data_IF_916769504599
#
_entry.id   IF_916769504599
#
_cell.length_a   1.000
_cell.length_b   1.000
_cell.length_c   1.000
_cell.angle_alpha   90.00
_cell.angle_beta   90.00
_cell.angle_gamma   90.00
#
_symmetry.space_group_name_H-M   'P 1'
#
loop_
_entity.id
_entity.type
_entity.pdbx_description
1 polymer ?
#
# COMPACT_ATOMS: atom_id res chain seq x y z
N UNK A 1 -16.06 -9.75 25.94
CA UNK A 1 -17.55 -10.37 26.26
C UNK A 1 -17.54 -9.78 28.02
N UNK A 2 -16.24 -10.26 29.00
CA UNK A 2 -16.39 -10.49 30.56
C UNK A 2 -16.13 -9.37 31.01
N UNK A 3 -15.78 -8.29 30.31
CA UNK A 3 -15.33 -7.16 30.69
C UNK A 3 -15.97 -5.88 30.97
N UNK A 4 -16.62 -6.05 29.56
CA UNK A 4 -17.87 -4.89 29.74
C UNK A 4 -19.06 -5.09 30.16
N UNK A 5 -19.19 -5.90 30.57
CA UNK A 5 -20.23 -6.61 32.11
C UNK A 5 -20.53 -5.66 33.56
N UNK A 6 -18.76 -5.74 33.80
CA UNK A 6 -18.62 -5.68 34.42
C UNK A 6 -18.67 -3.74 35.43
N UNK A 7 -18.08 -2.84 34.10
CA UNK A 7 -18.56 -1.90 34.02
C UNK A 7 -19.88 -1.28 34.41
N UNK A 8 -20.95 -2.07 33.71
CA UNK A 8 -22.10 -1.97 33.73
C UNK A 8 -22.83 -2.26 34.76
N UNK A 9 -22.12 -2.63 35.71
CA UNK A 9 -22.70 -3.32 36.80
C UNK A 9 -22.27 -2.57 38.14
N UNK A 10 -21.06 -1.40 38.22
CA UNK A 10 -21.03 -0.43 39.07
C UNK A 10 -21.80 0.65 38.83
N UNK A 11 -21.89 0.99 37.67
CA UNK A 11 -22.66 2.85 37.46
C UNK A 11 -24.22 2.76 38.24
N UNK A 12 -24.98 1.78 38.06
CA UNK A 12 -26.06 0.94 38.27
C UNK A 12 -26.15 0.86 39.70
N UNK A 13 -25.32 1.19 40.95
CA UNK A 13 -25.32 1.25 42.66
C UNK A 13 -24.98 2.67 42.29
N UNK A 14 -25.03 3.53 42.30
CA UNK A 14 -24.45 5.14 42.55
C UNK A 14 -25.48 6.29 42.68
N UNK A 15 -27.06 5.57 42.01
CA UNK A 15 -28.45 6.25 41.71
C UNK A 15 -29.41 6.10 42.81
N UNK A 16 -29.47 5.38 44.09
CA UNK A 16 -30.45 4.85 45.02
C UNK A 16 -29.66 5.03 45.94
N UNK A 17 -29.24 6.64 46.56
CA UNK A 17 -29.73 6.90 47.70
C UNK A 17 -29.71 8.37 48.28
N UNK A 18 -31.08 9.16 47.89
CA UNK A 18 -30.94 10.61 48.20
C UNK A 18 -32.29 10.62 48.17
N UNK A 19 -33.49 10.13 49.27
CA UNK A 19 -34.57 10.40 49.98
C UNK A 19 -34.25 11.73 50.84
N UNK A 20 -35.18 12.81 50.52
CA UNK A 20 -35.39 13.99 51.82
C UNK A 20 -36.20 13.61 52.97
N UNK A 21 -36.11 13.50 53.99
CA UNK A 21 -36.43 13.94 55.37
C UNK A 21 -36.75 14.96 55.69
N UNK A 22 -38.10 15.32 55.75
CA UNK A 22 -38.72 16.23 56.41
C UNK A 22 -38.71 16.45 57.76
N UNK A 23 -38.25 17.10 58.83
CA UNK A 23 -37.97 17.76 60.22
C UNK A 23 -38.49 19.08 60.06
N UNK A 24 -39.43 19.60 60.60
CA UNK A 24 -39.99 20.58 61.70
C UNK A 24 -39.31 21.30 62.68
N UNK A 25 -40.06 22.50 62.72
CA UNK A 25 -39.36 23.96 62.63
C UNK A 25 -39.51 23.64 64.61
N UNK A 26 -38.06 23.81 65.06
CA UNK A 26 -38.27 24.91 66.66
C UNK A 26 -37.34 25.77 66.25
N UNK A 27 -38.35 26.97 67.22
CA UNK A 27 -37.57 28.39 67.52
C UNK A 27 -36.77 28.01 68.54
N UNK A 28 -35.48 28.73 68.56
CA UNK A 28 -34.91 29.09 69.66
C UNK A 28 -33.78 30.18 68.96
N UNK A 29 -34.35 31.70 69.47
CA UNK A 29 -33.31 32.54 69.75
C UNK A 29 -32.34 32.74 70.79
N UNK A 30 -31.06 32.61 70.14
CA UNK A 30 -30.09 33.81 71.37
C UNK A 30 -29.07 34.14 70.18
N UNK A 31 -28.67 35.16 69.75
CA UNK A 31 -27.56 36.14 69.70
C UNK A 31 -27.20 36.19 68.32
N UNK A 32 -26.93 37.60 68.21
CA UNK A 32 -26.08 38.25 66.85
C UNK A 32 -24.63 38.01 66.88
N UNK A 33 -23.66 37.86 67.14
CA UNK A 33 -22.36 38.25 67.22
C UNK A 33 -21.49 36.92 66.60
N UNK A 34 -21.58 35.78 66.79
CA UNK A 34 -20.75 34.60 66.22
C UNK A 34 -21.10 34.49 65.20
N UNK A 35 -21.92 34.24 64.76
CA UNK A 35 -22.79 33.98 63.20
C UNK A 35 -21.83 35.03 62.28
N UNK A 36 -21.42 36.19 62.70
CA UNK A 36 -21.10 36.72 61.22
C UNK A 36 -19.50 35.99 61.00
N UNK A 37 -18.45 35.82 62.28
CA UNK A 37 -17.68 35.41 62.22
C UNK A 37 -17.16 33.59 61.32
N UNK A 38 -17.97 32.79 61.47
CA UNK A 38 -18.36 31.59 61.34
C UNK A 38 -18.80 31.92 59.77
N UNK A 39 -19.78 32.63 59.15
CA UNK A 39 -20.40 32.67 57.93
C UNK A 39 -18.88 33.47 57.13
N UNK A 40 -18.32 34.28 57.83
CA UNK A 40 -16.98 34.67 56.93
C UNK A 40 -15.82 33.96 56.57
N UNK A 41 -15.82 32.75 57.61
CA UNK A 41 -14.71 31.80 57.36
C UNK A 41 -15.12 30.96 56.13
N UNK A 42 -16.64 30.12 56.70
CA UNK A 42 -17.13 29.45 55.48
C UNK A 42 -17.48 30.24 54.18
N UNK A 43 -17.50 31.25 54.01
CA UNK A 43 -17.16 32.11 52.71
C UNK A 43 -15.84 32.11 52.09
N UNK A 44 -14.55 32.08 53.07
CA UNK A 44 -13.33 32.21 52.79
C UNK A 44 -13.12 30.53 52.00
N UNK A 45 -13.73 29.47 53.15
CA UNK A 45 -13.05 28.05 52.51
C UNK A 45 -14.00 27.73 51.00
N UNK A 46 -15.36 28.25 50.95
CA UNK A 46 -16.19 28.01 49.62
C UNK A 46 -15.16 28.92 48.80
N UNK A 47 -14.80 29.99 48.75
CA UNK A 47 -14.06 31.21 47.85
C UNK A 47 -12.47 30.29 47.54
N UNK A 48 -11.79 29.30 47.96
CA UNK A 48 -10.76 28.52 48.05
C UNK A 48 -11.09 27.02 47.29
N UNK A 49 -12.00 26.61 47.74
CA UNK A 49 -12.80 25.06 47.07
C UNK A 49 -13.15 25.60 45.83
N UNK A 50 -13.66 26.72 45.71
CA UNK A 50 -13.98 27.08 43.89
C UNK A 50 -12.74 27.30 42.98
N UNK A 51 -11.88 28.11 43.83
CA UNK A 51 -10.48 28.42 42.59
C UNK A 51 -9.89 26.66 42.56
N UNK A 52 -10.16 26.11 44.17
CA UNK A 52 -9.05 24.59 43.55
C UNK A 52 -9.54 24.05 42.33
N UNK A 53 -11.27 24.58 42.44
CA UNK A 53 -12.28 23.39 41.98
C UNK A 53 -12.02 24.00 40.11
N UNK A 54 -11.91 25.20 39.84
CA UNK A 54 -11.59 25.96 38.66
C UNK A 54 -9.98 25.50 37.92
N UNK A 55 -9.18 25.75 39.06
CA UNK A 55 -7.70 24.95 38.77
C UNK A 55 -7.53 23.40 38.31
N UNK A 56 -8.65 22.72 38.90
CA UNK A 56 -8.80 21.32 38.69
C UNK A 56 -9.37 20.82 37.40
N UNK A 57 -10.58 21.53 37.17
CA UNK A 57 -11.08 21.81 35.91
C UNK A 57 -10.20 22.37 34.63
N UNK A 58 -9.75 22.96 35.07
CA UNK A 58 -8.49 23.64 33.53
C UNK A 58 -7.40 22.60 33.03
N UNK A 59 -7.20 21.60 34.46
CA UNK A 59 -6.22 21.20 34.14
C UNK A 59 -6.53 19.58 33.80
N UNK A 60 -8.07 19.29 33.99
CA UNK A 60 -8.52 18.66 33.62
C UNK A 60 -8.73 18.46 32.01
N UNK A 61 -8.92 19.59 31.43
CA UNK A 61 -9.58 20.06 30.21
C UNK A 61 -8.19 19.91 29.27
N UNK A 62 -7.31 20.59 29.84
CA UNK A 62 -6.07 20.29 29.65
C UNK A 62 -5.42 19.37 28.97
N UNK A 63 -5.74 17.52 30.12
CA UNK A 63 -5.16 16.89 30.10
C UNK A 63 -6.41 15.70 28.77
N UNK A 64 -7.67 16.52 28.83
CA UNK A 64 -8.28 15.71 27.78
C UNK A 64 -7.72 16.19 26.33
N UNK A 65 -7.58 17.32 26.33
CA UNK A 65 -6.98 17.70 24.90
C UNK A 65 -5.52 17.15 24.33
N UNK A 66 -5.19 16.93 25.18
CA UNK A 66 -3.27 15.95 25.01
C UNK A 66 -3.77 14.84 24.93
N UNK A 67 -4.89 14.29 25.93
CA UNK A 67 -5.11 12.72 25.44
C UNK A 67 -5.90 12.65 24.39
N UNK A 68 -6.44 13.49 23.24
CA UNK A 68 -7.41 13.36 22.47
C UNK A 68 -6.41 13.63 20.97
N UNK A 69 -5.53 14.75 21.43
CA UNK A 69 -4.07 14.77 20.52
C UNK A 69 -3.14 13.25 20.54
N UNK A 70 -3.12 12.87 21.21
CA UNK A 70 -2.07 11.85 21.45
C UNK A 70 -2.74 10.68 20.97
N UNK A 71 -4.27 10.30 20.98
CA UNK A 71 -5.13 9.40 20.61
C UNK A 71 -4.54 9.76 19.16
N UNK A 72 -4.83 11.16 19.06
CA UNK A 72 -5.26 11.26 16.90
C UNK A 72 -3.81 10.88 16.57
N UNK A 73 -2.65 11.22 17.09
CA UNK A 73 -1.49 10.61 16.64
C UNK A 73 -0.78 9.15 16.74
N UNK A 74 -1.48 8.71 17.39
CA UNK A 74 -1.15 7.01 17.53
C UNK A 74 -2.20 6.66 16.16
N UNK A 75 -3.20 7.32 15.84
CA UNK A 75 -4.41 6.18 14.69
C UNK A 75 -3.03 7.26 13.68
N UNK A 76 -2.71 8.06 13.82
CA UNK A 76 -2.45 8.57 11.87
C UNK A 76 -1.15 7.60 11.86
N UNK A 77 0.05 7.69 13.18
CA UNK A 77 1.27 6.71 13.15
C UNK A 77 0.96 5.47 12.78
N UNK A 78 -0.58 4.60 13.58
CA UNK A 78 -0.92 3.16 12.66
C UNK A 78 -0.80 3.01 11.75
N UNK A 79 -1.82 3.87 11.06
CA UNK A 79 -2.48 3.80 9.70
C UNK A 79 -0.73 4.34 8.44
N UNK A 80 -0.25 4.96 8.86
CA UNK A 80 1.09 5.34 8.07
C UNK A 80 2.08 4.08 8.14
N UNK A 81 2.18 3.73 9.22
CA UNK A 81 2.95 2.07 10.00
C UNK A 81 2.28 0.79 9.18
N UNK A 82 1.00 0.96 9.04
CA UNK A 82 0.30 -0.50 7.87
C UNK A 82 0.53 -0.03 6.72
N UNK A 83 0.52 1.09 6.43
CA UNK A 83 0.92 1.47 4.96
C UNK A 83 2.23 1.19 4.78
N UNK A 84 3.25 1.99 5.51
CA UNK A 84 4.71 1.12 5.73
C UNK A 84 5.28 -0.03 5.05
N UNK A 85 4.33 -0.89 5.96
CA UNK A 85 4.55 -2.53 6.18
C UNK A 85 3.82 -3.05 4.75
N UNK A 86 3.26 -2.55 4.16
CA UNK A 86 2.31 -3.01 3.07
C UNK A 86 3.32 -3.14 1.77
N UNK A 87 4.00 -1.36 1.62
CA UNK A 87 4.72 -0.93 0.91
C UNK A 87 5.83 -1.86 0.56
N UNK A 88 6.62 -2.14 1.89
CA UNK A 88 7.86 -2.52 2.06
C UNK A 88 7.80 -4.16 1.62
N UNK A 89 6.58 -4.83 1.75
CA UNK A 89 6.33 -6.25 1.54
C UNK A 89 5.98 -6.21 0.03
N UNK A 90 5.70 -5.23 -0.78
CA UNK A 90 5.30 -4.89 -2.00
C UNK A 90 6.53 -4.78 -2.94
N UNK A 91 7.44 -3.83 -2.54
CA UNK A 91 8.55 -3.69 -2.96
C UNK A 91 9.89 -4.85 -3.19
N UNK A 92 9.90 -5.66 -1.69
CA UNK A 92 10.06 -6.87 -1.46
C UNK A 92 10.16 -7.91 -2.50
N UNK A 93 8.72 -7.90 -3.05
CA UNK A 93 8.53 -8.85 -3.98
C UNK A 93 8.62 -8.55 -5.17
N UNK A 94 8.17 -7.01 -5.55
CA UNK A 94 8.75 -6.76 -7.06
C UNK A 94 10.79 -6.67 -7.01
N UNK A 95 11.15 -6.70 -5.62
CA UNK A 95 12.41 -7.29 -5.99
C UNK A 95 13.46 -8.16 -6.47
N UNK A 96 12.66 -9.38 -5.85
CA UNK A 96 12.74 -10.74 -6.10
C UNK A 96 12.00 -10.96 -7.37
N UNK A 97 10.90 -10.22 -7.82
CA UNK A 97 10.59 -10.79 -9.55
C UNK A 97 11.65 -10.03 -9.65
N UNK A 98 12.30 -8.54 -9.95
CA UNK A 98 13.15 -8.01 -11.29
C UNK A 98 14.85 -8.26 -10.88
N UNK A 99 14.94 -8.92 -9.90
CA UNK A 99 16.63 -9.56 -9.35
C UNK A 99 17.63 -10.28 -10.95
N UNK A 100 16.28 -10.99 -11.58
CA UNK A 100 16.94 -11.52 -12.43
C UNK A 100 16.79 -10.77 -14.05
N UNK A 101 16.25 -9.40 -14.01
CA UNK A 101 15.64 -8.84 -15.28
C UNK A 101 17.08 -8.13 -15.46
N UNK A 102 18.12 -7.85 -14.92
CA UNK A 102 19.28 -7.00 -16.08
C UNK A 102 20.44 -8.59 -16.17
N UNK A 103 20.60 -9.58 -15.69
CA UNK A 103 20.80 -10.75 -15.66
C UNK A 103 20.48 -11.07 -17.22
N UNK A 104 19.26 -11.23 -17.08
CA UNK A 104 18.10 -11.76 -18.36
C UNK A 104 18.58 -11.16 -19.57
N UNK A 105 18.79 -9.47 -19.72
CA UNK A 105 18.36 -8.69 -20.14
C UNK A 105 19.95 -8.74 -20.61
N UNK A 106 21.23 -9.00 -20.08
CA UNK A 106 22.30 -9.07 -20.67
C UNK A 106 22.42 -10.56 -21.53
N UNK A 107 21.42 -11.39 -21.47
CA UNK A 107 21.35 -12.53 -22.13
C UNK A 107 20.52 -12.84 -23.60
N UNK A 108 19.82 -11.86 -23.39
CA UNK A 108 19.19 -11.89 -24.60
C UNK A 108 19.65 -11.53 -26.11
N UNK A 109 20.86 -10.52 -26.30
CA UNK A 109 21.99 -10.72 -27.65
C UNK A 109 22.25 -12.07 -27.83
N UNK A 110 22.51 -13.32 -26.59
CA UNK A 110 22.50 -14.61 -27.05
C UNK A 110 21.81 -15.35 -27.56
N UNK A 111 20.28 -15.47 -27.42
CA UNK A 111 19.37 -15.32 -27.93
C UNK A 111 18.72 -15.16 -29.18
N UNK A 112 19.38 -13.89 -29.52
CA UNK A 112 18.84 -13.44 -30.72
C UNK A 112 20.12 -13.78 -31.49
N UNK A 113 21.30 -14.17 -31.48
CA UNK A 113 22.76 -14.58 -32.26
C UNK A 113 21.70 -16.28 -32.16
N UNK A 114 21.29 -17.63 -31.72
CA UNK A 114 20.82 -18.18 -31.70
C UNK A 114 19.68 -17.91 -32.50
N UNK A 115 18.43 -17.21 -32.64
CA UNK A 115 17.55 -17.07 -33.77
C UNK A 115 18.35 -17.10 -35.14
N UNK A 116 19.10 -16.11 -34.94
CA UNK A 116 19.94 -15.46 -36.41
C UNK A 116 20.65 -17.17 -36.81
N UNK A 117 21.23 -17.80 -35.92
CA UNK A 117 21.65 -18.80 -36.14
C UNK A 117 20.85 -20.15 -37.16
N UNK A 118 19.86 -20.34 -36.43
CA UNK A 118 18.71 -21.21 -36.86
C UNK A 118 18.70 -20.50 -38.13
N UNK A 119 18.12 -19.51 -38.28
CA UNK A 119 17.27 -18.28 -39.51
C UNK A 119 18.76 -18.82 -40.46
N UNK A 120 20.07 -18.72 -40.55
CA UNK A 120 21.13 -19.14 -41.60
C UNK A 120 21.17 -20.58 -41.34
N UNK A 121 21.18 -21.62 -40.74
CA UNK A 121 21.05 -23.07 -41.26
C UNK A 121 19.72 -23.46 -41.14
N UNK A 122 18.78 -23.14 -41.57
CA UNK A 122 17.55 -23.39 -42.34
C UNK A 122 17.92 -23.15 -43.80
N UNK A 123 18.90 -22.77 -44.34
CA UNK A 123 19.21 -23.11 -45.70
C UNK A 123 20.76 -23.96 -45.85
N UNK A 124 21.15 -24.22 -44.65
CA UNK A 124 21.90 -25.60 -44.76
C UNK A 124 21.26 -26.70 -44.82
N UNK A 125 22.40 -27.66 -45.59
CA UNK A 125 22.03 -29.09 -46.27
C UNK A 125 23.04 -30.17 -44.51
N UNK A 126 23.06 -29.25 -43.83
CA UNK A 126 23.92 -29.75 -42.49
C UNK A 126 22.03 -30.16 -40.90
N UNK A 127 22.13 -31.30 -41.41
CA UNK A 127 20.88 -31.32 -40.90
C UNK A 127 20.98 -31.60 -39.12
N UNK A 128 22.77 -32.49 -38.60
CA UNK A 128 22.90 -32.23 -37.63
C UNK A 128 23.44 -31.10 -36.74
N UNK A 129 23.95 -29.79 -37.63
CA UNK A 129 23.91 -28.52 -37.00
C UNK A 129 22.54 -28.05 -36.81
N UNK A 130 21.73 -28.13 -38.23
CA UNK A 130 20.15 -27.51 -37.16
C UNK A 130 19.85 -28.05 -35.62
N UNK A 131 19.54 -29.34 -35.81
CA UNK A 131 19.02 -30.05 -34.68
C UNK A 131 19.73 -29.81 -32.92
N UNK A 132 20.92 -29.52 -33.40
CA UNK A 132 21.74 -29.27 -32.30
C UNK A 132 21.73 -27.84 -32.11
N UNK A 133 21.56 -26.86 -33.12
CA UNK A 133 21.22 -25.37 -32.69
C UNK A 133 19.45 -25.25 -32.09
N UNK A 134 18.28 -26.27 -32.44
CA UNK A 134 17.51 -25.83 -32.42
C UNK A 134 17.12 -26.82 -30.67
N UNK A 135 18.40 -27.46 -30.23
CA UNK A 135 17.97 -28.53 -29.35
C UNK A 135 18.18 -27.25 -28.00
N UNK A 136 20.12 -26.32 -28.16
CA UNK A 136 20.59 -25.51 -27.09
C UNK A 136 19.78 -24.19 -27.11
N UNK A 137 18.91 -23.62 -28.48
CA UNK A 137 17.87 -22.75 -27.94
C UNK A 137 16.41 -23.23 -27.20
N UNK A 138 16.27 -23.89 -27.65
CA UNK A 138 14.80 -24.94 -26.88
C UNK A 138 14.98 -25.27 -25.26
N UNK A 139 15.95 -25.35 -25.05
CA UNK A 139 16.76 -25.87 -23.65
C UNK A 139 17.25 -24.02 -22.86
N UNK A 140 17.31 -23.61 -23.28
CA UNK A 140 17.62 -22.04 -23.11
C UNK A 140 16.37 -21.57 -23.05
N UNK A 141 15.59 -20.97 -24.07
CA UNK A 141 14.12 -20.80 -23.77
C UNK A 141 13.11 -21.63 -23.04
N UNK A 142 13.23 -22.84 -22.84
CA UNK A 142 12.40 -23.61 -21.87
C UNK A 142 12.92 -22.73 -20.41
N UNK A 143 14.58 -22.82 -19.80
CA UNK A 143 14.88 -22.31 -18.69
C UNK A 143 14.58 -21.17 -18.76
N UNK A 144 13.98 -19.68 -19.13
CA UNK A 144 14.09 -18.92 -19.16
C UNK A 144 12.59 -18.38 -19.00
N UNK A 145 12.01 -19.49 -19.37
CA UNK A 145 10.48 -19.59 -19.34
C UNK A 145 10.22 -19.66 -18.08
N UNK A 146 10.74 -21.25 -17.62
CA UNK A 146 10.40 -21.23 -15.63
C UNK A 146 11.00 -19.95 -14.91
N UNK A 147 11.52 -18.99 -15.39
CA UNK A 147 12.01 -17.54 -14.64
C UNK A 147 11.05 -16.43 -14.96
N UNK A 148 10.20 -17.09 -15.78
CA UNK A 148 8.95 -15.56 -15.85
C UNK A 148 9.14 -15.18 -17.22
N UNK A 149 9.99 -15.36 -18.25
CA UNK A 149 10.45 -14.56 -19.38
C UNK A 149 9.20 -15.23 -20.62
N UNK A 150 8.74 -14.40 -21.08
CA UNK A 150 7.54 -14.35 -22.46
C UNK A 150 7.53 -13.92 -23.83
N UNK A 151 7.58 -14.34 -24.75
CA UNK A 151 7.87 -13.75 -25.83
C UNK A 151 7.01 -12.59 -26.32
N UNK A 152 7.07 -11.64 -26.70
CA UNK A 152 5.82 -10.79 -27.53
C UNK A 152 5.67 -11.37 -28.81
N UNK A 153 4.12 -11.66 -29.09
CA UNK A 153 4.37 -11.89 -30.72
C UNK A 153 3.45 -10.69 -30.73
N UNK A 154 4.33 -9.77 -31.90
CA UNK A 154 4.07 -9.10 -32.49
C UNK A 154 3.66 -9.30 -33.61
N UNK A 155 4.30 -10.22 -34.78
CA UNK A 155 4.15 -10.47 -36.14
C UNK A 155 2.66 -10.64 -36.47
N UNK A 156 2.31 -9.51 -37.52
CA UNK A 156 0.52 -9.66 -37.85
C UNK A 156 -0.37 -9.04 -36.83
N UNK A 157 0.16 -8.46 -35.62
CA UNK A 157 -0.62 -7.89 -34.62
C UNK A 157 -0.70 -6.22 -35.15
N UNK A 158 -1.52 -5.47 -34.16
CA UNK A 158 -1.65 -4.53 -34.61
C UNK A 158 -0.44 -3.42 -33.66
N UNK A 159 -0.06 -2.73 -34.35
CA UNK A 159 1.26 -1.54 -33.61
C UNK A 159 0.68 -1.33 -31.98
N UNK A 160 1.46 -1.57 -31.00
CA UNK A 160 0.78 -1.22 -29.83
C UNK A 160 2.00 -0.46 -29.07
N UNK A 161 2.34 0.89 -28.65
CA UNK A 161 3.20 1.78 -28.21
C UNK A 161 3.83 1.28 -27.06
N UNK A 162 3.28 0.20 -26.24
CA UNK A 162 3.41 -0.42 -25.28
C UNK A 162 4.15 -1.99 -24.65
N UNK A 163 4.53 -2.34 -25.87
CA UNK A 163 5.21 -3.61 -26.24
C UNK A 163 6.12 -3.40 -27.31
N UNK A 164 5.94 -2.73 -28.56
CA UNK A 164 6.39 -2.37 -29.74
C UNK A 164 7.59 -0.95 -29.77
N UNK A 165 8.40 -1.22 -30.84
CA UNK A 165 9.63 -0.12 -30.75
C UNK A 165 9.18 0.11 -32.51
N UNK A 166 8.47 0.60 -33.35
CA UNK A 166 8.40 1.26 -34.57
C UNK A 166 10.01 1.52 -35.07
N UNK A 167 10.81 0.71 -35.77
CA UNK A 167 12.26 1.05 -36.78
C UNK A 167 11.68 1.46 -38.25
N UNK A 168 11.16 1.16 -38.88
CA UNK A 168 10.95 1.32 -39.90
C UNK A 168 9.49 1.20 -40.13
N UNK A 169 9.11 1.81 -41.26
CA UNK A 169 7.32 2.22 -42.05
C UNK A 169 7.74 1.28 -43.66
N UNK A 170 7.15 0.40 -43.70
CA UNK A 170 7.03 0.36 -45.12
C UNK A 170 5.75 0.54 -45.34
N UNK A 171 5.35 0.41 -47.23
CA UNK A 171 4.33 0.48 -48.09
C UNK A 171 3.35 -0.46 -47.27
N UNK A 172 2.18 -0.61 -46.84
CA UNK A 172 1.40 -2.00 -46.69
C UNK A 172 1.06 -2.59 -47.85
N UNK A 173 1.32 -3.66 -48.02
CA UNK A 173 0.72 -4.88 -49.53
C UNK A 173 -0.62 -4.37 -49.70
N UNK A 174 -1.24 -4.09 -48.43
CA UNK A 174 -3.20 -4.38 -48.61
C UNK A 174 -3.19 -3.07 -47.59
N UNK A 175 -4.40 -2.26 -47.17
CA UNK A 175 -5.06 -1.47 -47.03
C UNK A 175 -5.38 -1.62 -45.33
N UNK A 176 -5.86 -3.21 -45.38
CA UNK A 176 -6.13 -4.15 -44.09
C UNK A 176 -4.96 -4.06 -42.89
N UNK A 177 -3.30 -4.14 -43.56
CA UNK A 177 -2.21 -4.01 -43.09
C UNK A 177 -1.54 -3.10 -42.40
N UNK A 178 -1.86 -1.45 -42.72
CA UNK A 178 -1.74 -0.15 -42.43
C UNK A 178 -2.03 -0.31 -40.64
N UNK A 179 -1.10 0.36 -40.20
CA UNK A 179 -0.92 -0.07 -38.63
C UNK A 179 -0.64 -1.23 -38.01
N UNK A 180 -0.89 -2.16 -38.82
CA UNK A 180 -0.51 -3.82 -38.21
C UNK A 180 1.48 -3.61 -38.39
N UNK A 181 1.99 -4.40 -37.58
CA UNK A 181 2.89 -5.34 -37.78
C UNK A 181 3.49 -6.25 -38.76
N UNK A 182 4.37 -5.90 -39.50
CA UNK A 182 4.72 -6.93 -40.74
C UNK A 182 5.64 -7.87 -40.77
N UNK A 183 6.82 -7.44 -39.48
CA UNK A 183 8.15 -8.25 -39.68
C UNK A 183 8.48 -7.63 -38.63
N UNK A 184 9.00 -8.63 -37.67
CA UNK A 184 9.68 -8.36 -36.47
C UNK A 184 11.11 -8.41 -36.82
N UNK A 185 12.11 -7.44 -36.51
CA UNK A 185 12.95 -7.06 -36.80
C UNK A 185 14.20 -7.71 -35.39
N UNK A 186 13.94 -7.60 -34.40
CA UNK A 186 14.31 -7.97 -33.13
C UNK A 186 13.17 -8.67 -32.61
N UNK A 187 13.32 -9.84 -31.42
CA UNK A 187 12.28 -9.90 -30.89
C UNK A 187 11.71 -9.46 -29.53
N UNK A 188 10.86 -8.85 -28.99
CA UNK A 188 10.59 -8.42 -28.14
C UNK A 188 10.32 -9.95 -26.39
N UNK A 189 10.62 -9.17 -25.29
CA UNK A 189 10.28 -10.36 -24.31
C UNK A 189 9.90 -9.08 -23.04
N UNK A 190 8.78 -10.15 -22.10
CA UNK A 190 8.40 -9.90 -20.67
C UNK A 190 8.96 -10.61 -20.16
N UNK A 191 9.04 -9.58 -18.85
CA UNK A 191 9.92 -10.64 -17.55
C UNK A 191 8.47 -10.60 -16.74
N UNK A 192 7.78 -11.22 -16.08
CA UNK A 192 6.75 -11.51 -15.27
C UNK A 192 5.77 -10.20 -15.53
N UNK A 193 5.34 -10.42 -16.46
CA UNK A 193 4.21 -9.56 -17.52
C UNK A 193 4.60 -8.08 -17.37
N UNK A 194 5.60 -7.59 -17.08
CA UNK A 194 6.65 -6.38 -17.38
C UNK A 194 7.34 -6.67 -18.40
N UNK A 195 7.58 -5.55 -19.13
CA UNK A 195 8.26 -5.35 -21.03
C UNK A 195 10.08 -5.17 -20.27
N UNK A 196 10.55 -6.38 -20.23
CA UNK A 196 12.02 -6.29 -20.37
C UNK A 196 12.88 -5.85 -21.50
N UNK A 197 12.45 -6.02 -22.81
CA UNK A 197 12.50 -5.19 -23.99
C UNK A 197 11.95 -5.17 -25.13
N UNK A 198 11.39 -4.46 -26.07
CA UNK A 198 10.34 -3.89 -26.98
C UNK A 198 10.49 -4.93 -28.25
N UNK A 199 9.64 -5.56 -28.57
CA UNK A 199 10.15 -5.87 -29.54
C UNK A 199 10.20 -4.50 -31.14
N UNK A 200 11.48 -4.88 -31.97
CA UNK A 200 11.64 -3.88 -33.08
C UNK A 200 10.99 -4.44 -34.32
N UNK A 201 10.02 -3.76 -34.45
CA UNK A 201 9.06 -4.25 -35.71
C UNK A 201 9.15 -3.07 -36.35
N UNK A 202 8.91 -3.48 -38.07
CA UNK A 202 8.20 -2.94 -39.29
C UNK A 202 6.98 -2.76 -39.31
N UNK A 203 6.38 -1.35 -39.45
CA UNK A 203 4.75 -1.18 -39.26
C UNK A 203 4.91 -0.91 -40.87
N UNK A 204 3.18 -1.44 -41.24
CA UNK A 204 2.69 -1.12 -42.48
C UNK A 204 2.60 0.40 -42.48
N UNK A 205 2.42 0.92 -43.33
CA UNK A 205 2.40 2.84 -43.61
C UNK A 205 1.12 2.75 -44.71
#
# INVERSE_FOLDING_TARGET
>A
MAKEEKIQAEEAKAQETVKPEEKKDEEVKTEPQQSKKEQKKEMKKVEELEKKLAESTKKAEELETKCKEAKDDYVRLMAEFETFRRRSAEDRLNLVSSASAETIKGLLPVLDDCERAIAMLAQSSDEAAKEGTDLIYNKLMGYLKTKGLSIIEAKGQKFDVDFHEAVTQFPAPDESMKGMVIDVVQTGYLLNGKVLRYAKVVVGA
#
